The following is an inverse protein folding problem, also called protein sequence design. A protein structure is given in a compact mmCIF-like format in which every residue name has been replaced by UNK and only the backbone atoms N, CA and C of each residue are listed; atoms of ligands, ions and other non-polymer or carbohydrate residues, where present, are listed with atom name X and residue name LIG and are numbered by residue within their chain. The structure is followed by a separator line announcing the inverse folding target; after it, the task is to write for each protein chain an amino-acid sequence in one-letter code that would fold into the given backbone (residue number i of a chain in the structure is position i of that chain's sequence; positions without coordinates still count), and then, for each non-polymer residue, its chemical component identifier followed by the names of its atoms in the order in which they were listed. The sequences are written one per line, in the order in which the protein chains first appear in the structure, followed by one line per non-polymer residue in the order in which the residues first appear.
data_IF_437770510487
#
_entry.id   IF_437770510487
#
_cell.length_a   1.000
_cell.length_b   1.000
_cell.length_c   1.000
_cell.angle_alpha   90.00
_cell.angle_beta   90.00
_cell.angle_gamma   90.00
#
_symmetry.space_group_name_H-M   'P 1'
#
loop_
_entity.id
_entity.type
_entity.pdbx_description
1 polymer ?
#
# COMPACT_ATOMS: atom_id res chain seq x y z
N UNK A 1 36.20 -58.26 5.23
CA UNK A 1 35.69 -56.87 4.55
C UNK A 1 36.76 -56.18 5.68
N UNK A 2 37.64 -56.36 4.91
CA UNK A 2 39.12 -56.04 6.18
C UNK A 2 39.54 -55.24 6.32
N UNK A 3 40.14 -55.46 7.50
CA UNK A 3 41.05 -53.63 8.45
C UNK A 3 42.10 -53.40 7.56
N UNK A 4 42.06 -54.76 6.67
CA UNK A 4 43.83 -54.51 5.93
C UNK A 4 43.66 -53.12 5.16
N UNK A 5 42.63 -52.96 4.48
CA UNK A 5 42.15 -51.84 3.30
C UNK A 5 42.32 -50.87 4.01
N UNK A 6 42.31 -50.04 5.19
CA UNK A 6 42.50 -49.04 5.73
C UNK A 6 43.79 -48.32 6.17
N UNK A 7 44.64 -49.52 6.31
CA UNK A 7 45.99 -49.26 6.46
C UNK A 7 46.92 -49.41 5.14
N UNK A 8 46.28 -49.51 3.87
CA UNK A 8 47.06 -49.48 2.78
C UNK A 8 47.00 -48.01 1.91
N UNK A 9 46.28 -46.95 2.66
CA UNK A 9 46.09 -45.55 2.19
C UNK A 9 47.25 -44.58 2.27
N UNK A 10 47.37 -44.27 1.47
CA UNK A 10 48.51 -43.14 1.26
C UNK A 10 47.91 -41.78 2.20
N UNK A 11 49.00 -41.81 3.04
CA UNK A 11 48.49 -40.34 3.21
C UNK A 11 48.17 -38.82 2.70
N UNK A 12 48.69 -38.89 1.58
CA UNK A 12 48.09 -37.92 0.41
C UNK A 12 46.53 -38.21 0.21
N UNK A 13 46.25 -39.49 -0.05
CA UNK A 13 44.86 -39.67 -0.04
C UNK A 13 44.14 -39.67 0.95
N UNK A 14 44.07 -39.90 1.89
CA UNK A 14 43.73 -39.34 3.42
C UNK A 14 43.87 -37.99 3.45
N UNK A 15 44.87 -36.89 3.10
CA UNK A 15 44.63 -35.17 3.43
C UNK A 15 43.74 -34.89 2.08
N UNK A 16 44.11 -35.28 1.12
CA UNK A 16 43.14 -34.89 0.09
C UNK A 16 41.28 -35.11 0.37
N UNK A 17 41.10 -36.68 0.74
CA UNK A 17 39.35 -36.67 1.60
C UNK A 17 39.27 -35.77 2.29
N UNK A 18 40.28 -35.65 3.34
CA UNK A 18 39.78 -34.23 4.45
C UNK A 18 39.84 -33.33 3.93
N UNK A 19 40.83 -32.65 3.16
CA UNK A 19 40.50 -31.25 2.50
C UNK A 19 39.15 -30.95 1.97
N UNK A 20 38.76 -31.87 0.49
CA UNK A 20 37.57 -32.03 -0.04
C UNK A 20 36.43 -32.35 0.56
N UNK A 21 36.52 -33.05 1.91
CA UNK A 21 35.06 -32.96 3.22
C UNK A 21 35.31 -31.47 3.50
N UNK A 22 36.00 -31.15 4.33
CA UNK A 22 36.18 -29.63 5.06
C UNK A 22 35.50 -27.93 3.57
N UNK A 23 36.17 -28.52 1.97
CA UNK A 23 35.87 -27.51 1.39
C UNK A 23 33.85 -28.20 0.81
N UNK A 24 33.69 -29.03 0.86
CA UNK A 24 32.13 -29.32 0.86
C UNK A 24 31.40 -28.65 2.09
N UNK A 25 32.06 -28.63 3.18
CA UNK A 25 31.25 -28.76 4.48
C UNK A 25 30.77 -26.77 4.54
N UNK A 26 32.14 -26.64 3.99
CA UNK A 26 32.11 -24.58 3.98
C UNK A 26 31.54 -24.26 3.01
N UNK A 27 31.34 -25.27 1.60
CA UNK A 27 30.45 -24.72 0.41
C UNK A 27 28.81 -24.78 1.50
N UNK A 28 29.04 -26.23 2.15
CA UNK A 28 27.06 -26.24 2.30
C UNK A 28 27.21 -25.12 3.31
N UNK A 29 27.88 -24.72 4.36
CA UNK A 29 27.39 -23.74 5.15
C UNK A 29 27.44 -22.49 5.02
N UNK A 30 28.38 -22.33 4.03
CA UNK A 30 28.28 -21.27 3.07
C UNK A 30 26.56 -21.07 1.66
N UNK A 31 26.67 -22.17 1.42
CA UNK A 31 25.12 -22.25 0.35
C UNK A 31 23.69 -21.73 1.47
N UNK A 32 24.35 -22.76 3.10
CA UNK A 32 22.85 -22.57 3.60
C UNK A 32 22.83 -21.52 4.32
N UNK A 33 24.21 -20.34 4.81
CA UNK A 33 24.17 -18.79 5.23
C UNK A 33 23.59 -17.97 4.32
N UNK A 34 24.04 -18.34 2.97
CA UNK A 34 23.87 -17.59 1.31
C UNK A 34 22.43 -17.20 1.22
N UNK A 35 21.08 -18.63 1.52
CA UNK A 35 20.13 -18.45 1.27
C UNK A 35 18.90 -17.62 2.28
N UNK A 36 18.42 -16.22 1.56
CA UNK A 36 17.72 -15.67 1.71
C UNK A 36 16.63 -15.82 2.34
N UNK A 37 16.06 -15.85 3.88
CA UNK A 37 15.03 -16.70 4.39
C UNK A 37 13.84 -15.91 3.28
N UNK A 38 13.08 -17.34 2.87
CA UNK A 38 11.70 -17.08 1.86
C UNK A 38 10.72 -16.43 3.07
N UNK A 39 10.18 -14.86 2.18
CA UNK A 39 9.18 -14.13 2.97
C UNK A 39 8.27 -14.98 2.97
N UNK A 40 7.45 -14.88 3.85
CA UNK A 40 5.93 -15.09 4.39
C UNK A 40 4.77 -14.75 3.78
N UNK A 41 5.25 -13.84 3.07
CA UNK A 41 3.55 -13.36 2.40
C UNK A 41 3.75 -14.11 1.02
N UNK A 42 2.61 -14.28 0.29
CA UNK A 42 2.09 -14.51 -1.21
C UNK A 42 1.27 -13.30 -1.66
N UNK A 43 1.81 -13.44 -3.10
CA UNK A 43 0.97 -12.11 -3.66
C UNK A 43 -0.44 -12.23 -3.74
N UNK A 44 -0.65 -13.58 -4.65
CA UNK A 44 -2.17 -13.66 -5.16
C UNK A 44 -2.94 -13.94 -3.97
N UNK A 45 -2.59 -14.90 -3.31
CA UNK A 45 -3.38 -15.54 -1.99
C UNK A 45 -3.66 -14.56 -0.56
N UNK A 46 -4.35 -15.00 0.02
CA UNK A 46 -4.46 -14.60 1.51
C UNK A 46 -3.87 -15.49 2.36
N UNK A 47 -3.11 -15.33 3.56
CA UNK A 47 -2.61 -16.44 4.02
C UNK A 47 -3.27 -15.76 5.62
N UNK A 48 -3.07 -16.55 6.51
CA UNK A 48 -3.51 -16.13 8.24
C UNK A 48 -2.54 -15.87 8.92
N UNK A 49 -2.42 -15.00 9.73
CA UNK A 49 -1.68 -14.25 10.72
C UNK A 49 -1.67 -14.80 11.87
N UNK A 50 -1.40 -15.45 13.17
CA UNK A 50 -2.00 -15.17 14.41
C UNK A 50 -1.51 -13.72 15.15
N UNK A 51 -2.64 -12.69 15.84
CA UNK A 51 -2.26 -11.75 16.77
C UNK A 51 -2.27 -12.45 17.82
N UNK A 52 -0.66 -11.85 18.35
CA UNK A 52 0.14 -12.63 19.54
C UNK A 52 -0.05 -11.66 20.83
N UNK A 53 -0.19 -10.05 20.32
CA UNK A 53 -0.27 -9.10 21.74
C UNK A 53 -0.79 -7.85 20.73
N UNK A 54 -1.49 -6.82 21.35
CA UNK A 54 -2.70 -6.06 20.91
C UNK A 54 -1.77 -5.05 22.61
N UNK A 55 -1.48 -3.51 21.57
CA UNK A 55 -1.41 -2.71 22.90
C UNK A 55 -1.64 -1.25 22.70
N UNK A 56 -2.57 -1.19 23.32
CA UNK A 56 -3.56 0.45 23.34
C UNK A 56 -2.13 1.42 23.04
N UNK A 57 -2.25 2.61 22.30
CA UNK A 57 -0.87 3.21 22.75
C UNK A 57 -1.35 4.73 22.56
N UNK A 58 -2.90 4.73 21.95
CA UNK A 58 -3.72 6.44 22.45
C UNK A 58 -5.17 6.16 22.32
N UNK A 59 -6.01 6.84 22.53
CA UNK A 59 -7.26 6.81 22.64
C UNK A 59 -8.02 5.82 21.52
N UNK A 60 -7.25 5.96 19.89
CA UNK A 60 -7.80 5.70 19.07
C UNK A 60 -6.69 4.82 18.05
N UNK A 61 -5.30 4.67 18.74
CA UNK A 61 -4.28 3.72 18.16
C UNK A 61 -4.22 2.52 18.88
N UNK A 62 -3.91 1.68 18.09
CA UNK A 62 -3.29 0.29 18.94
C UNK A 62 -2.47 -0.02 17.80
N UNK A 63 -1.52 -0.79 18.47
CA UNK A 63 -0.07 -1.79 17.68
C UNK A 63 -0.80 -2.93 17.90
N UNK A 64 -0.63 -3.96 17.13
CA UNK A 64 -1.07 -5.29 16.85
C UNK A 64 0.27 -6.11 16.27
N UNK A 65 0.75 -7.06 16.55
CA UNK A 65 1.69 -7.94 16.83
C UNK A 65 1.58 -9.19 15.71
N UNK A 66 1.32 -9.32 15.36
CA UNK A 66 1.03 -11.03 14.66
C UNK A 66 2.38 -12.06 14.54
N UNK A 67 2.27 -12.88 14.91
CA UNK A 67 3.32 -14.07 14.71
C UNK A 67 3.95 -14.63 13.48
N UNK A 68 4.64 -14.75 13.05
CA UNK A 68 5.22 -15.53 11.52
C UNK A 68 5.16 -16.98 11.61
N UNK A 69 5.60 -18.02 11.02
CA UNK A 69 5.39 -19.39 10.71
C UNK A 69 6.47 -19.58 12.15
N UNK A 70 7.67 -18.97 12.01
CA UNK A 70 8.76 -19.54 12.51
C UNK A 70 9.23 -18.36 13.83
N UNK A 71 9.96 -18.22 14.32
CA UNK A 71 10.76 -17.25 15.35
C UNK A 71 11.87 -16.78 14.22
N UNK A 72 12.33 -17.18 13.47
CA UNK A 72 13.49 -16.94 12.31
C UNK A 72 13.09 -16.48 11.43
N UNK A 73 11.55 -16.81 11.04
CA UNK A 73 10.94 -16.50 9.59
C UNK A 73 10.91 -14.99 9.38
N UNK A 74 10.94 -13.97 8.10
CA UNK A 74 10.70 -12.76 8.08
C UNK A 74 9.42 -12.48 7.39
N UNK A 75 9.12 -11.32 7.37
CA UNK A 75 7.35 -11.11 6.71
C UNK A 75 8.22 -10.87 4.96
N UNK A 76 9.14 -10.84 4.33
CA UNK A 76 9.60 -10.62 3.37
C UNK A 76 8.70 -9.15 2.51
N UNK A 77 8.61 -8.43 2.91
CA UNK A 77 7.92 -7.22 2.50
C UNK A 77 8.96 -6.24 1.17
N UNK A 78 9.06 -5.85 0.75
CA UNK A 78 10.10 -4.93 -0.74
C UNK A 78 9.91 -3.62 0.61
N UNK A 79 10.87 -2.99 0.69
CA UNK A 79 10.61 -1.63 1.61
C UNK A 79 10.25 -0.71 0.47
N UNK A 80 9.06 0.22 1.01
CA UNK A 80 8.22 0.47 0.23
C UNK A 80 6.84 0.04 -0.71
N UNK A 81 6.98 -0.89 -0.20
CA UNK A 81 5.45 -2.01 -0.39
C UNK A 81 4.79 -1.88 0.67
N UNK A 82 3.53 -2.63 0.21
CA UNK A 82 2.75 -2.85 1.34
C UNK A 82 1.70 -4.14 1.78
N UNK A 83 1.06 -4.54 2.29
CA UNK A 83 -0.10 -5.44 2.40
C UNK A 83 -1.25 -4.97 2.47
N UNK A 84 -1.87 -5.89 1.79
CA UNK A 84 -3.60 -5.69 1.85
C UNK A 84 -4.14 -6.73 2.77
N UNK A 85 -5.06 -6.51 3.96
CA UNK A 85 -5.68 -7.07 4.98
C UNK A 85 -7.29 -7.68 4.71
N UNK A 86 -7.91 -8.84 5.17
CA UNK A 86 -9.00 -8.54 5.01
C UNK A 86 -9.49 -8.57 6.17
N UNK A 87 -10.59 -8.40 6.52
CA UNK A 87 -11.34 -8.52 8.13
C UNK A 87 -13.31 -8.22 7.08
N UNK A 88 -13.63 -7.54 8.29
CA UNK A 88 -15.46 -7.73 8.26
C UNK A 88 -15.89 -6.42 8.62
N UNK A 89 -16.82 -5.47 8.38
CA UNK A 89 -16.69 -4.90 8.97
C UNK A 89 -18.27 -4.93 10.11
N UNK A 90 -19.01 -3.58 11.18
CA UNK A 90 -19.94 -3.94 11.85
C UNK A 90 -21.21 -4.57 11.32
N UNK A 91 -21.53 -4.96 10.10
CA UNK A 91 -22.55 -5.76 9.30
C UNK A 91 -22.44 -7.11 8.69
N UNK A 92 -21.07 -7.48 9.08
CA UNK A 92 -20.32 -8.66 8.69
C UNK A 92 -19.94 -8.69 7.26
N UNK A 93 -19.97 -7.53 6.94
CA UNK A 93 -19.17 -7.50 5.01
C UNK A 93 -17.73 -7.53 4.87
N UNK A 94 -17.52 -7.76 3.95
CA UNK A 94 -15.73 -8.09 3.65
C UNK A 94 -15.61 -6.97 3.33
N UNK A 95 -14.53 -6.14 3.86
CA UNK A 95 -13.61 -4.93 3.66
C UNK A 95 -11.86 -5.16 3.60
N UNK A 96 -11.14 -4.69 2.65
CA UNK A 96 -9.76 -5.28 2.39
C UNK A 96 -9.10 -3.60 2.36
N UNK A 97 -7.86 -3.65 3.05
CA UNK A 97 -7.77 -2.14 2.86
C UNK A 97 -5.94 -2.63 3.25
N UNK A 98 -5.68 -1.49 2.50
CA UNK A 98 -3.76 -1.58 2.62
C UNK A 98 -2.87 -1.11 3.78
N UNK A 99 -2.31 -2.19 4.40
CA UNK A 99 -1.40 -1.17 5.63
C UNK A 99 0.07 -1.53 5.11
N UNK A 100 0.91 -0.76 5.63
CA UNK A 100 2.53 -1.25 5.80
C UNK A 100 2.72 -1.23 6.99
N UNK A 101 3.69 -2.19 7.49
CA UNK A 101 3.73 -2.84 8.99
C UNK A 101 5.38 -1.76 9.14
N UNK A 102 5.36 -1.47 10.64
CA UNK A 102 6.49 -0.69 11.17
C UNK A 102 7.88 -1.42 11.28
N UNK A 103 7.58 -2.51 11.31
CA UNK A 103 8.58 -3.71 11.09
C UNK A 103 9.34 -3.59 9.86
N UNK A 104 10.28 -4.26 9.83
CA UNK A 104 11.47 -4.71 8.80
C UNK A 104 11.85 -6.07 8.90
N UNK A 105 12.27 -6.86 7.85
CA UNK A 105 13.10 -8.19 7.55
C UNK A 105 14.17 -8.39 8.46
N UNK A 106 14.89 -7.19 9.02
CA UNK A 106 15.24 -7.52 10.47
C UNK A 106 14.85 -7.47 11.61
N UNK A 107 13.54 -7.40 11.52
CA UNK A 107 12.86 -7.90 12.62
C UNK A 107 12.28 -9.25 12.50
N UNK A 108 12.71 -10.12 13.06
CA UNK A 108 12.93 -11.96 12.55
C UNK A 108 10.78 -11.98 13.80
N UNK A 109 10.24 -13.02 13.48
CA UNK A 109 9.73 -13.79 14.10
C UNK A 109 8.26 -13.43 14.25
N UNK A 110 8.14 -12.32 13.52
CA UNK A 110 6.67 -11.44 13.55
C UNK A 110 6.77 -9.87 12.77
N UNK A 111 5.37 -9.73 12.81
CA UNK A 111 5.02 -8.19 12.33
C UNK A 111 4.31 -7.13 13.11
N UNK A 112 4.66 -6.09 13.05
CA UNK A 112 3.67 -4.83 13.46
C UNK A 112 3.01 -3.92 12.97
N UNK A 113 1.72 -3.66 13.17
CA UNK A 113 1.12 -3.11 12.71
C UNK A 113 0.31 -1.92 13.68
N UNK A 114 0.77 -0.69 13.00
CA UNK A 114 -0.12 0.50 14.12
C UNK A 114 -1.15 1.07 13.42
N UNK A 115 -2.42 0.97 13.99
CA UNK A 115 -3.94 1.23 13.48
C UNK A 115 -4.74 2.43 13.81
N UNK A 116 -4.38 3.38 13.35
CA UNK A 116 -5.61 4.24 13.52
C UNK A 116 -6.92 3.77 13.75
N UNK A 117 -7.73 4.03 14.71
CA UNK A 117 -8.85 3.35 14.14
C UNK A 117 -9.84 4.85 14.30
N UNK A 118 -11.02 4.60 13.33
CA UNK A 118 -11.33 5.75 13.10
C UNK A 118 -13.32 5.10 13.42
N UNK A 119 -13.96 6.04 13.89
CA UNK A 119 -15.28 5.81 14.66
C UNK A 119 -16.28 4.68 13.55
N UNK A 120 -16.44 5.52 11.97
CA UNK A 120 -17.04 5.71 11.14
C UNK A 120 -16.20 4.26 10.40
N UNK A 121 -14.90 3.78 10.34
CA UNK A 121 -14.50 2.81 9.89
C UNK A 121 -14.70 1.58 9.72
N UNK A 122 -14.90 1.07 8.20
CA UNK A 122 -15.54 -0.41 8.24
C UNK A 122 -14.64 -1.20 8.58
N UNK A 123 -12.87 -1.18 8.38
CA UNK A 123 -11.90 -1.83 8.51
C UNK A 123 -11.06 -1.25 9.84
N UNK A 124 -11.76 -0.22 10.51
CA UNK A 124 -11.66 -0.28 11.95
C UNK A 124 -12.30 -0.51 12.91
N UNK A 125 -13.35 -1.07 12.52
CA UNK A 125 -14.17 -2.26 13.12
C UNK A 125 -14.09 -3.32 13.28
N UNK A 126 -13.19 -3.63 12.37
CA UNK A 126 -12.73 -4.98 12.35
C UNK A 126 -11.23 -5.38 13.36
N UNK A 127 -10.54 -3.81 13.70
CA UNK A 127 -9.10 -4.14 14.14
C UNK A 127 -9.72 -3.63 16.02
N UNK A 128 -11.30 -2.98 16.23
CA UNK A 128 -11.50 -3.40 17.27
C UNK A 128 -11.76 -4.22 18.32
N UNK A 129 -12.27 -5.23 17.04
CA UNK A 129 -12.84 -6.49 17.52
C UNK A 129 -11.71 -7.54 17.56
N UNK A 130 -10.96 -7.45 17.16
CA UNK A 130 -9.93 -8.27 17.02
C UNK A 130 -9.15 -8.49 18.45
N UNK A 131 -9.09 -9.82 18.87
CA UNK A 131 -8.51 -10.53 20.16
C UNK A 131 -7.46 -11.00 20.14
N UNK A 132 -6.69 -10.83 20.94
CA UNK A 132 -4.87 -12.10 21.07
C UNK A 132 -6.16 -13.65 20.71
N UNK A 133 -5.32 -14.30 19.94
CA UNK A 133 -5.37 -15.69 19.58
C UNK A 133 -6.41 -15.71 18.46
N UNK A 134 -6.48 -14.54 17.85
CA UNK A 134 -7.52 -14.40 16.58
C UNK A 134 -6.25 -14.09 15.59
N UNK A 135 -6.73 -14.67 14.01
CA UNK A 135 -6.35 -14.45 12.84
C UNK A 135 -6.60 -13.25 11.72
N UNK A 136 -5.50 -12.78 11.27
CA UNK A 136 -5.69 -11.77 10.36
C UNK A 136 -5.03 -11.78 8.76
N UNK A 137 -6.37 -11.92 7.84
CA UNK A 137 -6.11 -12.53 6.37
C UNK A 137 -4.90 -11.59 5.67
N UNK A 138 -4.04 -11.80 5.28
CA UNK A 138 -2.89 -10.93 4.86
C UNK A 138 -2.66 -11.27 3.31
N UNK A 139 -2.66 -10.20 2.42
CA UNK A 139 -2.25 -11.07 1.03
C UNK A 139 -1.11 -9.72 0.41
N UNK A 140 0.21 -10.37 0.02
CA UNK A 140 1.34 -9.05 -0.42
C UNK A 140 2.45 -10.08 -0.92
N UNK A 141 3.56 -8.58 -1.33
CA UNK A 141 3.57 -7.65 -0.89
C UNK A 141 2.62 -6.75 -2.28
N UNK A 142 2.42 -5.75 -2.32
CA UNK A 142 1.72 -4.90 -2.92
C UNK A 142 2.11 -3.61 -3.24
N UNK A 143 2.17 -3.00 -4.38
CA UNK A 143 2.31 -1.72 -4.64
C UNK A 143 3.45 -1.43 -5.49
N UNK A 144 3.51 -0.07 -5.81
CA UNK A 144 4.77 0.17 -6.96
C UNK A 144 5.94 0.27 -6.99
N UNK A 145 5.77 1.23 -5.64
CA UNK A 145 7.10 1.76 -5.03
C UNK A 145 7.91 1.03 -4.32
N UNK A 146 9.17 0.94 -4.33
CA UNK A 146 10.39 -0.23 -4.45
C UNK A 146 11.16 0.80 -3.97
N UNK A 147 11.69 0.61 -2.80
CA UNK A 147 13.71 1.56 -2.43
C UNK A 147 14.18 0.74 -2.76
N UNK A 148 15.27 1.62 -3.01
CA UNK A 148 16.93 0.33 -3.28
C UNK A 148 17.72 1.60 -2.47
N UNK A 149 18.64 1.31 -1.73
CA UNK A 149 19.86 2.05 -0.67
C UNK A 149 20.30 2.85 -2.10
N UNK A 150 20.89 4.01 -2.01
CA UNK A 150 21.84 4.85 -2.61
C UNK A 150 20.74 5.08 -3.92
N UNK A 151 19.33 5.52 -3.66
CA UNK A 151 18.44 5.84 -5.40
C UNK A 151 18.79 6.65 -5.13
N UNK A 152 18.83 7.61 -4.59
CA UNK A 152 18.61 9.17 -4.74
C UNK A 152 19.58 9.66 -3.14
N UNK A 153 19.81 11.38 -3.32
CA UNK A 153 20.23 11.50 -2.61
C UNK A 153 19.17 12.14 -0.70
N UNK A 154 18.31 12.21 -1.28
CA UNK A 154 17.38 12.88 -0.14
C UNK A 154 16.22 12.50 -0.01
N UNK A 155 15.75 12.28 0.62
CA UNK A 155 13.71 11.98 0.62
C UNK A 155 13.26 13.43 1.51
N UNK A 156 12.58 14.16 0.55
CA UNK A 156 11.16 14.58 1.50
C UNK A 156 9.92 14.09 1.87
N UNK A 157 9.61 13.44 2.84
CA UNK A 157 8.60 12.71 3.29
C UNK A 157 7.16 13.51 3.78
N UNK A 158 5.78 13.65 3.52
CA UNK A 158 5.38 14.52 4.04
C UNK A 158 4.02 13.28 4.62
N UNK A 159 3.98 13.74 5.77
CA UNK A 159 2.94 12.57 6.28
C UNK A 159 1.62 13.16 7.01
N UNK A 160 0.33 12.27 7.11
CA UNK A 160 -0.55 12.95 7.92
C UNK A 160 -1.01 11.74 8.74
N UNK A 161 -1.51 11.77 9.56
CA UNK A 161 -1.79 10.55 10.54
C UNK A 161 -1.48 9.51 10.78
N UNK A 162 -2.42 8.10 10.38
CA UNK A 162 -1.13 7.36 9.71
C UNK A 162 -0.71 6.98 8.34
N UNK A 163 -0.19 7.77 7.83
CA UNK A 163 -0.02 7.77 6.74
C UNK A 163 1.69 7.90 6.77
N UNK A 164 2.19 7.87 7.98
CA UNK A 164 3.60 7.61 8.91
C UNK A 164 4.03 6.51 8.63
N UNK A 165 3.55 5.33 8.64
CA UNK A 165 3.64 4.27 8.66
C UNK A 165 4.69 3.53 7.34
N UNK A 166 4.11 3.95 6.06
CA UNK A 166 5.09 3.54 4.98
C UNK A 166 6.20 4.82 4.98
N UNK A 167 5.82 6.08 5.55
CA UNK A 167 7.47 6.80 5.90
C UNK A 167 8.57 6.14 6.54
N UNK A 168 7.70 5.81 8.01
CA UNK A 168 8.82 4.98 8.77
C UNK A 168 9.23 3.93 8.13
N UNK A 169 8.68 3.04 7.43
CA UNK A 169 9.21 2.25 7.00
C UNK A 169 10.62 2.27 5.73
N UNK A 170 10.31 3.37 5.56
CA UNK A 170 11.60 3.60 4.13
C UNK A 170 12.41 4.51 5.16
N UNK A 171 12.09 5.13 5.96
CA UNK A 171 13.14 5.78 6.96
C UNK A 171 14.18 4.89 7.84
N UNK A 172 13.48 3.97 8.13
CA UNK A 172 14.26 3.15 9.27
C UNK A 172 15.31 1.78 8.30
N UNK A 173 14.62 1.72 6.76
CA UNK A 173 15.98 0.96 6.19
C UNK A 173 16.45 1.48 5.51
N UNK A 174 16.80 3.03 5.58
CA UNK A 174 17.59 4.07 4.82
C UNK A 174 19.10 4.10 5.80
N UNK A 175 18.14 4.00 7.22
CA UNK A 175 19.10 4.54 8.85
C UNK A 175 19.47 3.65 9.26
N UNK A 176 19.32 2.21 9.30
CA UNK A 176 19.42 1.16 9.65
C UNK A 176 20.85 0.29 8.74
N UNK A 177 20.95 0.80 7.64
CA UNK A 177 21.60 0.14 6.39
C UNK A 177 23.13 1.01 6.55
N UNK A 178 23.86 0.51 7.24
CA UNK A 178 25.05 1.23 7.21
C UNK A 178 25.94 1.95 5.84
N UNK A 179 25.38 1.03 4.66
CA UNK A 179 25.83 1.24 3.19
C UNK A 179 25.00 2.21 2.67
N UNK A 180 23.87 3.04 3.48
CA UNK A 180 23.20 3.53 2.51
C UNK A 180 23.16 4.96 3.11
N UNK A 181 23.70 6.22 2.59
CA UNK A 181 23.86 7.34 2.75
C UNK A 181 23.04 8.30 2.62
N UNK A 182 21.53 8.17 2.30
CA UNK A 182 20.60 8.67 1.82
C UNK A 182 19.95 9.33 3.30
N UNK A 183 19.83 10.94 2.69
CA UNK A 183 19.17 11.70 3.77
C UNK A 183 17.55 11.60 4.04
N UNK A 184 16.96 11.64 5.35
CA UNK A 184 15.56 11.41 5.23
C UNK A 184 15.22 12.85 6.09
N UNK A 185 14.44 13.64 5.68
CA UNK A 185 13.80 14.80 5.56
C UNK A 185 12.08 14.58 5.77
N UNK A 186 11.13 15.16 7.36
CA UNK A 186 10.14 14.53 7.41
C UNK A 186 9.27 15.56 7.81
N UNK A 187 8.07 16.01 7.14
CA UNK A 187 7.10 16.90 7.79
C UNK A 187 6.12 15.60 8.32
N UNK A 188 5.79 16.02 9.22
CA UNK A 188 4.70 14.96 9.87
C UNK A 188 3.50 15.95 10.34
N UNK A 189 2.39 15.84 10.08
CA UNK A 189 1.41 16.72 10.44
C UNK A 189 0.08 15.70 11.29
N UNK A 190 -0.68 16.13 11.78
CA UNK A 190 -1.30 15.73 12.91
C UNK A 190 -2.61 16.54 13.80
N UNK A 191 -3.44 16.59 13.84
CA UNK A 191 -4.90 17.10 14.95
C UNK A 191 -3.91 17.58 16.06
N UNK A 192 -4.36 17.07 16.88
CA UNK A 192 -3.23 17.11 18.51
C UNK A 192 -1.93 16.55 18.49
N UNK A 193 -1.49 16.79 19.42
CA UNK A 193 0.10 16.15 20.46
C UNK A 193 -0.08 14.48 20.23
N UNK A 194 -1.13 14.08 20.60
CA UNK A 194 -1.64 12.77 21.04
C UNK A 194 -1.89 11.89 19.63
N UNK A 195 -1.91 12.96 18.68
CA UNK A 195 -2.41 11.90 17.50
C UNK A 195 -1.04 11.82 16.80
N UNK A 196 0.16 12.19 17.42
CA UNK A 196 1.32 11.62 16.97
C UNK A 196 2.03 10.36 17.31
N UNK A 197 1.65 9.60 15.72
CA UNK A 197 2.06 8.34 16.11
C UNK A 197 3.33 8.00 15.87
N UNK A 198 3.62 7.41 16.58
CA UNK A 198 5.13 6.65 16.47
C UNK A 198 6.43 7.68 16.89
N UNK A 199 5.77 8.40 17.62
CA UNK A 199 7.09 9.73 18.04
C UNK A 199 7.87 9.52 18.79
N UNK A 200 8.25 8.26 20.03
CA UNK A 200 8.86 8.42 20.16
C UNK A 200 9.95 7.47 19.88
N UNK A 201 9.76 6.38 18.61
CA UNK A 201 10.40 5.95 18.15
C UNK A 201 11.38 6.88 16.67
N UNK A 202 10.15 7.86 16.29
CA UNK A 202 10.68 9.09 15.40
C UNK A 202 11.75 9.71 16.22
N UNK A 203 11.39 10.35 17.64
CA UNK A 203 12.31 10.98 17.71
C UNK A 203 13.84 10.35 18.47
N UNK A 204 14.02 9.27 18.69
CA UNK A 204 14.85 8.06 18.71
C UNK A 204 15.70 8.27 17.46
N UNK A 205 15.15 8.04 16.04
CA UNK A 205 15.85 7.81 15.10
C UNK A 205 16.79 9.60 14.69
N UNK A 206 15.84 10.51 15.45
CA UNK A 206 16.28 11.96 15.15
C UNK A 206 17.73 11.83 16.13
N UNK A 207 17.86 11.24 17.28
CA UNK A 207 18.84 11.36 18.33
C UNK A 207 20.01 10.95 17.59
N UNK A 208 19.83 9.02 17.40
CA UNK A 208 20.43 8.29 16.92
C UNK A 208 21.76 8.54 15.32
N UNK A 209 20.78 9.74 14.35
CA UNK A 209 20.73 9.50 13.25
C UNK A 209 21.24 11.00 12.77
N UNK A 210 21.67 11.94 13.59
CA UNK A 210 22.04 13.20 13.35
C UNK A 210 22.46 13.75 12.39
N UNK A 211 21.96 14.58 11.81
CA UNK A 211 21.96 15.02 10.50
C UNK A 211 21.79 14.75 9.16
N UNK A 212 21.58 13.08 9.55
CA UNK A 212 20.78 12.33 8.53
C UNK A 212 18.96 12.06 8.63
N UNK A 213 18.81 12.32 9.30
CA UNK A 213 17.21 12.36 9.79
C UNK A 213 16.56 13.27 10.45
N UNK A 214 16.10 14.20 10.09
CA UNK A 214 15.22 15.34 10.33
C UNK A 214 13.63 15.37 10.63
N UNK A 215 12.70 15.51 11.35
CA UNK A 215 11.36 15.56 11.72
C UNK A 215 11.42 16.77 12.19
N UNK A 216 10.15 17.54 11.44
CA UNK A 216 9.34 18.86 11.36
C UNK A 216 8.32 18.13 11.85
N UNK A 217 7.45 18.07 13.10
CA UNK A 217 6.55 18.43 13.31
C UNK A 217 5.18 18.99 13.34
N UNK A 218 3.95 19.28 12.41
CA UNK A 218 2.81 20.15 12.39
C UNK A 218 1.65 19.89 13.48
N UNK A 219 1.37 20.85 14.00
CA UNK A 219 -0.24 20.26 14.61
C UNK A 219 -1.20 21.28 14.26
N UNK A 220 -2.02 20.77 14.10
CA UNK A 220 -3.42 22.22 13.85
C UNK A 220 -3.91 22.52 15.20
N UNK A 221 -4.37 21.55 16.13
CA UNK A 221 -4.51 22.21 17.43
C UNK A 221 -3.42 21.82 18.35
N UNK A 222 -2.03 22.93 18.62
CA UNK A 222 -1.09 22.59 19.45
C UNK A 222 -1.26 22.56 20.71
N UNK A 223 -0.84 22.17 21.68
CA UNK A 223 -0.14 22.59 22.85
C UNK A 223 0.12 24.15 23.26
N UNK A 224 0.11 25.12 24.52
CA UNK A 224 0.18 25.94 24.74
C UNK A 224 1.72 26.43 24.14
N UNK A 225 2.75 25.25 24.54
CA UNK A 225 4.32 25.72 24.52
C UNK A 225 4.30 24.46 23.46
N UNK A 226 4.58 25.21 21.82
CA UNK A 226 4.54 24.37 20.48
C UNK A 226 5.69 24.98 19.78
N UNK A 227 6.80 24.64 19.38
CA UNK A 227 8.00 24.98 18.52
C UNK A 227 7.97 24.25 17.53
N UNK A 228 6.78 23.86 16.77
CA UNK A 228 6.81 23.24 15.28
C UNK A 228 5.91 23.94 14.82
N UNK A 229 5.24 23.52 13.44
CA UNK A 229 4.85 23.87 12.53
C UNK A 229 2.78 23.94 13.27
N UNK A 230 2.14 25.24 13.31
CA UNK A 230 0.54 25.09 13.31
C UNK A 230 -0.15 25.12 12.40
N UNK A 231 -1.33 24.99 12.39
CA UNK A 231 -2.05 24.65 11.21
C UNK A 231 -1.70 23.56 10.00
N UNK A 232 -2.08 23.33 9.10
CA UNK A 232 -1.68 22.73 7.64
C UNK A 232 -0.43 22.85 7.33
N UNK A 233 0.51 21.97 7.01
CA UNK A 233 1.25 22.13 5.89
C UNK A 233 1.24 22.73 4.74
N UNK A 234 2.28 24.54 4.71
CA UNK A 234 2.32 25.36 4.52
C UNK A 234 3.44 25.11 2.72
N UNK A 235 3.47 25.78 1.93
CA UNK A 235 4.55 26.00 1.05
C UNK A 235 6.18 26.22 1.91
N UNK A 236 5.50 26.95 2.18
CA UNK A 236 7.04 27.95 2.89
C UNK A 236 7.50 26.35 4.13
N UNK A 237 6.63 25.68 4.62
CA UNK A 237 7.28 24.72 5.78
C UNK A 237 7.55 23.60 4.64
N UNK A 238 7.49 23.31 3.52
CA UNK A 238 7.80 22.46 2.55
C UNK A 238 9.12 23.20 1.67
N UNK A 239 9.19 24.03 1.77
CA UNK A 239 10.38 24.60 1.20
C UNK A 239 11.82 25.01 2.04
N UNK A 240 11.28 25.08 3.37
CA UNK A 240 12.24 24.54 4.51
C UNK A 240 12.67 23.83 4.78
N UNK A 241 11.90 22.55 5.22
CA UNK A 241 12.14 21.23 5.35
C UNK A 241 12.32 20.47 5.08
N UNK A 242 11.90 20.13 3.32
CA UNK A 242 11.89 19.40 2.76
C UNK A 242 13.60 19.83 1.56
N UNK A 243 13.98 18.86 1.28
CA UNK A 243 15.09 19.32 0.35
C UNK A 243 14.62 20.12 -0.91
N UNK A 244 15.39 21.00 -1.50
CA UNK A 244 15.37 21.33 -2.66
C UNK A 244 14.89 20.34 -4.47
N UNK A 245 14.20 21.39 -5.00
CA UNK A 245 13.76 20.39 -6.36
C UNK A 245 14.95 20.16 -7.17
N UNK A 246 15.25 19.28 -6.92
CA UNK A 246 16.47 18.25 -8.09
C UNK A 246 15.95 16.96 -8.56
N UNK A 247 16.98 16.81 -9.52
CA UNK A 247 16.45 14.99 -10.16
C UNK A 247 17.09 14.19 -8.79
N UNK A 248 18.00 14.33 -8.21
CA UNK A 248 18.59 13.30 -7.43
C UNK A 248 17.77 13.15 -6.36
N UNK A 249 16.29 13.48 -5.53
CA UNK A 249 15.82 13.55 -4.65
C UNK A 249 14.40 12.82 -5.15
N UNK A 250 14.11 13.10 -4.26
CA UNK A 250 12.34 12.18 -4.11
C UNK A 250 11.47 12.66 -3.10
N UNK A 251 10.18 13.38 -3.63
CA UNK A 251 9.29 13.39 -2.57
C UNK A 251 8.08 12.45 -2.46
N UNK A 252 7.91 12.08 -1.30
CA UNK A 252 7.14 10.76 -0.42
C UNK A 252 5.66 11.72 -0.11
N UNK A 253 4.94 11.57 -0.39
CA UNK A 253 3.28 12.06 0.57
C UNK A 253 2.02 10.79 0.63
N UNK A 254 2.05 11.09 1.75
CA UNK A 254 0.57 9.91 2.32
C UNK A 254 0.12 10.34 3.35
N UNK A 255 -0.90 11.00 2.98
CA UNK A 255 -1.97 11.38 4.53
C UNK A 255 -3.41 11.48 3.62
N UNK A 256 -4.46 11.57 4.53
CA UNK A 256 -6.10 11.72 3.93
C UNK A 256 -5.88 12.45 3.00
N UNK A 257 -6.95 11.88 1.85
CA UNK A 257 -7.60 12.66 0.54
C UNK A 257 -6.85 14.83 0.59
N UNK A 258 -7.55 14.93 1.47
CA UNK A 258 -7.13 16.52 0.98
C UNK A 258 -6.09 16.93 1.20
N UNK A 259 -5.44 16.58 2.48
CA UNK A 259 -4.09 16.14 2.71
C UNK A 259 -3.16 16.24 0.92
N UNK A 260 -3.50 15.32 0.42
CA UNK A 260 -2.03 14.69 -0.63
C UNK A 260 -2.89 15.52 -1.78
N UNK A 261 -3.78 16.01 -1.82
CA UNK A 261 -4.35 17.12 -3.23
C UNK A 261 -3.85 18.49 -2.77
N UNK A 262 -3.65 18.86 -1.38
CA UNK A 262 -3.02 20.04 -0.99
C UNK A 262 -1.54 20.14 -1.25
N UNK A 263 -1.16 19.39 -0.95
CA UNK A 263 0.30 18.51 -1.04
C UNK A 263 0.98 18.81 -2.26
N UNK A 264 0.15 18.11 -3.50
CA UNK A 264 0.52 18.12 -4.72
C UNK A 264 0.49 19.57 -5.70
N UNK A 265 -0.70 20.84 -5.10
CA UNK A 265 -0.88 22.22 -5.37
C UNK A 265 0.70 22.60 -4.97
N UNK A 266 1.10 22.62 -3.51
CA UNK A 266 2.36 23.26 -2.96
C UNK A 266 3.64 22.68 -3.76
N UNK A 267 3.88 21.60 -3.76
CA UNK A 267 4.92 20.73 -4.92
C UNK A 267 5.12 21.43 -6.24
N UNK A 268 3.88 21.20 -6.78
CA UNK A 268 4.18 21.61 -7.99
C UNK A 268 3.98 23.39 -8.06
N UNK A 269 3.70 24.53 -7.13
CA UNK A 269 4.30 25.56 -7.17
C UNK A 269 5.50 26.06 -6.60
N UNK A 270 6.41 24.63 -6.01
CA UNK A 270 7.86 24.69 -5.87
C UNK A 270 8.32 24.23 -6.94
N UNK A 271 7.72 23.89 -8.00
CA UNK A 271 8.67 23.32 -8.98
C UNK A 271 9.20 21.59 -8.96
N UNK A 272 8.54 21.55 -8.06
CA UNK A 272 8.87 19.38 -8.17
C UNK A 272 8.26 19.10 -9.33
N UNK A 273 8.87 18.21 -10.06
CA UNK A 273 8.63 17.76 -11.11
C UNK A 273 7.74 16.20 -11.09
N UNK A 274 6.69 16.28 -11.64
CA UNK A 274 6.25 14.59 -11.32
C UNK A 274 6.87 13.41 -11.20
N UNK A 275 7.98 13.09 -12.22
CA UNK A 275 8.56 12.27 -11.44
C UNK A 275 9.46 11.97 -10.20
N UNK A 276 9.54 13.28 -9.93
CA UNK A 276 10.19 12.77 -8.15
C UNK A 276 9.63 13.55 -6.99
N UNK A 277 8.11 12.96 -7.45
CA UNK A 277 6.87 12.77 -6.60
C UNK A 277 6.02 11.70 -6.57
N UNK A 278 6.01 10.86 -5.21
CA UNK A 278 5.29 9.56 -4.96
C UNK A 278 4.09 9.60 -4.27
N UNK A 279 3.08 9.27 -4.61
CA UNK A 279 1.98 9.49 -3.63
C UNK A 279 1.72 7.73 -2.92
N UNK A 280 1.76 7.20 -1.88
CA UNK A 280 1.41 6.60 -1.41
C UNK A 280 -0.34 6.55 -1.28
N UNK A 281 -0.92 5.21 -1.92
CA UNK A 281 -2.31 4.92 -2.11
C UNK A 281 -2.99 4.27 -1.09
N UNK A 282 -3.53 4.57 -0.18
CA UNK A 282 -4.65 4.15 1.11
C UNK A 282 -5.87 3.86 0.99
N UNK A 283 -6.11 3.92 -0.74
CA UNK A 283 -7.31 4.07 -0.99
C UNK A 283 -7.48 2.99 -2.41
N UNK A 284 -8.52 1.78 -2.04
CA UNK A 284 -9.22 0.56 -2.72
C UNK A 284 -8.93 0.84 -4.16
N UNK A 285 -8.64 1.37 -5.29
CA UNK A 285 -8.89 2.16 -6.32
C UNK A 285 -7.73 0.87 -7.27
N UNK A 286 -7.15 0.24 -6.39
CA UNK A 286 -6.59 -0.65 -7.02
C UNK A 286 -7.25 -1.88 -6.81
N UNK A 287 -7.87 -2.14 -5.76
CA UNK A 287 -8.90 -3.18 -5.52
C UNK A 287 -10.16 -3.04 -7.16
N UNK A 288 -10.43 -2.11 -7.02
CA UNK A 288 -11.71 -1.36 -8.07
C UNK A 288 -11.05 -2.19 -9.77
N UNK A 289 -9.60 -1.31 -9.77
CA UNK A 289 -9.34 -2.20 -10.85
C UNK A 289 -8.97 -3.57 -10.51
N UNK A 290 -8.69 -4.44 -9.77
CA UNK A 290 -8.77 -6.06 -9.85
C UNK A 290 -9.98 -6.29 -9.82
N UNK A 291 -11.26 -5.65 -9.64
CA UNK A 291 -12.60 -6.04 -9.57
C UNK A 291 -13.21 -6.01 -10.53
N UNK A 292 -13.15 -5.20 -11.76
CA UNK A 292 -13.43 -4.79 -12.74
C UNK A 292 -13.33 -6.30 -13.59
N UNK A 293 -12.13 -6.56 -13.48
CA UNK A 293 -11.73 -7.82 -13.76
C UNK A 293 -11.90 -9.23 -13.77
N UNK A 294 -13.26 -9.24 -12.48
CA UNK A 294 -13.73 -10.22 -11.80
C UNK A 294 -15.48 -10.40 -12.06
N UNK A 295 -15.93 -9.31 -12.37
CA UNK A 295 -17.38 -8.89 -12.63
C UNK A 295 -17.59 -9.50 -13.72
N UNK A 296 -17.17 -10.18 -14.60
CA UNK A 296 -17.71 -10.90 -15.96
C UNK A 296 -18.57 -12.19 -15.31
N UNK A 297 -19.51 -12.32 -14.41
CA UNK A 297 -21.07 -13.19 -14.67
C UNK A 297 -22.59 -11.98 -14.09
N UNK A 298 -22.57 -11.71 -14.92
CA UNK A 298 -24.40 -11.66 -14.80
C UNK A 298 -25.19 -12.15 -15.47
N UNK A 299 -25.63 -13.28 -14.90
CA UNK A 299 -26.88 -13.57 -15.35
C UNK A 299 -27.93 -13.14 -15.57
N UNK A 300 -28.20 -13.27 -16.89
CA UNK A 300 -29.20 -12.56 -17.64
C UNK A 300 -30.33 -13.97 -18.19
N UNK A 301 -31.01 -14.45 -18.65
CA UNK A 301 -31.43 -15.48 -19.19
C UNK A 301 -31.43 -15.23 -20.45
N UNK A 302 -30.66 -16.73 -20.68
CA UNK A 302 -30.68 -16.92 -22.33
C UNK A 302 -30.06 -16.55 -23.64
N UNK A 303 -28.94 -16.61 -23.65
CA UNK A 303 -27.92 -16.48 -24.45
C UNK A 303 -26.36 -16.71 -24.53
N UNK A 304 -25.48 -18.11 -24.42
CA UNK A 304 -23.92 -18.06 -24.45
C UNK A 304 -23.35 -16.99 -25.85
N UNK A 305 -22.86 -15.86 -25.82
CA UNK A 305 -21.98 -15.43 -26.56
C UNK A 305 -20.75 -14.70 -26.29
N UNK A 306 -19.69 -16.02 -26.52
CA UNK A 306 -18.42 -15.31 -26.19
C UNK A 306 -17.99 -14.33 -26.87
N UNK A 307 -17.21 -13.34 -26.33
CA UNK A 307 -16.42 -12.45 -27.04
C UNK A 307 -15.45 -12.36 -25.99
N UNK A 308 -13.84 -12.07 -26.86
CA UNK A 308 -12.30 -11.92 -26.17
C UNK A 308 -13.06 -10.47 -26.44
N UNK A 309 -12.21 -9.64 -25.66
CA UNK A 309 -11.82 -8.17 -25.48
C UNK A 309 -10.65 -8.14 -24.85
N UNK A 310 -8.99 -7.61 -25.78
CA UNK A 310 -8.13 -7.18 -25.40
C UNK A 310 -8.22 -5.69 -25.40
N UNK A 311 -8.15 -4.91 -24.04
CA UNK A 311 -7.78 -3.44 -23.82
C UNK A 311 -8.46 -2.50 -24.68
N UNK A 312 -9.80 -2.12 -24.14
CA UNK A 312 -10.60 -0.74 -24.47
C UNK A 312 -10.62 -0.01 -23.17
N UNK A 313 -10.39 1.14 -23.33
CA UNK A 313 -10.39 2.35 -22.50
C UNK A 313 -12.16 3.09 -22.53
N UNK A 314 -12.77 3.19 -21.24
CA UNK A 314 -13.97 3.48 -20.61
C UNK A 314 -14.50 4.72 -21.80
N UNK A 315 -13.72 5.90 -22.72
CA UNK A 315 -14.51 6.38 -23.68
C UNK A 315 -14.83 5.47 -24.77
N UNK A 316 -14.19 4.16 -25.09
CA UNK A 316 -15.03 3.38 -26.26
C UNK A 316 -15.29 2.49 -25.90
N UNK A 317 -16.33 2.06 -24.01
CA UNK A 317 -16.87 1.25 -23.87
C UNK A 317 -18.79 2.72 -23.96
N UNK A 318 -18.17 3.52 -23.46
CA UNK A 318 -19.43 4.00 -23.44
C UNK A 318 -20.14 4.58 -24.67
N UNK A 319 -19.28 4.80 -26.00
CA UNK A 319 -19.30 5.01 -27.22
C UNK A 319 -20.00 3.75 -27.57
N UNK A 320 -19.56 2.46 -27.61
CA UNK A 320 -20.34 1.09 -27.69
C UNK A 320 -21.65 0.85 -27.41
N UNK A 321 -21.54 1.23 -25.92
CA UNK A 321 -23.36 1.37 -25.12
C UNK A 321 -24.00 2.06 -25.71
N UNK A 322 -23.82 3.35 -26.21
CA UNK A 322 -24.78 4.20 -26.65
C UNK A 322 -24.85 4.28 -27.98
N UNK A 323 -23.90 3.03 -28.75
CA UNK A 323 -24.39 3.00 -30.42
C UNK A 323 -25.68 1.63 -30.31
N UNK A 324 -25.09 0.37 -28.88
CA UNK A 324 -26.08 -0.17 -29.03
C UNK A 324 -27.52 -0.25 -28.36
N UNK A 325 -27.47 0.51 -27.31
CA UNK A 325 -28.75 1.27 -27.50
C UNK A 325 -29.94 1.98 -27.96
N UNK A 326 -28.78 2.36 -29.15
CA UNK A 326 -29.74 3.17 -30.86
C UNK A 326 -30.08 1.92 -31.29
N UNK A 327 -29.35 0.67 -31.67
CA UNK A 327 -29.57 -0.25 -32.59
C UNK A 327 -30.47 -0.60 -31.90
N UNK A 328 -30.84 -0.53 -30.90
CA UNK A 328 -32.52 -1.80 -30.48
C UNK A 328 -33.24 -1.23 -30.07
N UNK A 329 -33.07 -0.21 -29.71
CA UNK A 329 -34.28 0.99 -29.86
C UNK A 329 -35.13 1.53 -31.25
N UNK A 330 -34.02 1.66 -32.60
CA UNK A 330 -34.39 1.83 -33.51
C UNK A 330 -35.06 0.33 -34.16
N UNK A 331 -34.89 -0.51 -33.64
CA UNK A 331 -34.98 -1.57 -34.31
C UNK A 331 -36.26 -2.62 -33.57
N UNK A 332 -36.24 -2.14 -32.47
CA UNK A 332 -37.99 -2.05 -31.26
C UNK A 332 -39.12 -1.10 -32.26
N UNK A 333 -38.99 -0.06 -32.52
CA UNK A 333 -39.04 0.90 -32.96
C UNK A 333 -40.11 0.97 -34.51
N UNK A 334 -39.21 0.55 -35.57
CA UNK A 334 -39.46 -0.09 -36.76
C UNK A 334 -40.90 -1.39 -36.83
N UNK A 335 -40.80 -1.51 -35.63
CA UNK A 335 -41.85 -2.73 -35.63
C UNK A 335 -43.55 -1.98 -34.94
N UNK A 336 -42.96 -0.87 -34.42
CA UNK A 336 -44.50 -0.03 -33.60
C UNK A 336 -44.95 1.42 -34.49
N UNK A 337 -43.92 1.72 -35.38
CA UNK A 337 -44.71 2.53 -35.90
C UNK A 337 -44.23 3.96 -35.16
N UNK A 338 -43.53 4.18 -34.28
CA UNK A 338 -43.51 5.20 -33.50
C UNK A 338 -41.63 5.83 -33.93
N UNK A 339 -41.47 7.25 -33.36
CA UNK A 339 -39.97 7.76 -33.14
C UNK A 339 -39.66 8.20 -32.56
N UNK A 340 -38.29 7.95 -32.13
CA UNK A 340 -37.44 8.69 -30.45
C UNK A 340 -36.82 9.75 -30.54
N UNK A 341 -36.01 10.10 -29.65
CA UNK A 341 -35.28 10.99 -29.79
C UNK A 341 -34.75 10.61 -28.44
N UNK A 342 -33.23 10.78 -28.83
CA UNK A 342 -32.01 10.39 -27.24
C UNK A 342 -31.91 11.72 -26.83
N UNK A 343 -32.19 11.99 -26.04
CA UNK A 343 -31.66 12.96 -25.39
C UNK A 343 -29.95 13.21 -24.23
N UNK A 344 -29.12 13.98 -24.72
CA UNK A 344 -27.79 13.95 -24.48
C UNK A 344 -27.79 13.31 -23.02
N UNK A 345 -26.48 13.02 -22.54
CA UNK A 345 -26.13 12.25 -21.38
C UNK A 345 -25.62 13.50 -20.38
N UNK A 346 -26.45 13.51 -18.95
CA UNK A 346 -26.53 14.76 -18.14
C UNK A 346 -25.49 13.79 -16.83
N UNK A 347 -24.74 14.25 -16.00
CA UNK A 347 -24.21 13.83 -15.13
C UNK A 347 -25.09 14.72 -13.66
N UNK A 348 -25.57 13.77 -13.38
CA UNK A 348 -26.41 13.81 -11.85
C UNK A 348 -25.58 13.76 -10.60
N UNK A 349 -25.51 14.92 -10.19
CA UNK A 349 -25.33 14.54 -8.43
C UNK A 349 -26.22 13.96 -7.73
N UNK A 350 -26.31 12.90 -7.06
CA UNK A 350 -27.21 12.56 -6.42
C UNK A 350 -26.23 12.17 -5.07
N UNK A 351 -26.49 12.30 -3.66
CA UNK A 351 -26.14 12.39 -2.31
C UNK A 351 -25.68 11.16 -1.88
N UNK A 352 -25.66 9.99 -2.75
CA UNK A 352 -24.79 8.34 -2.34
C UNK A 352 -23.87 8.08 -3.45
N UNK A 353 -23.34 7.62 -2.72
CA UNK A 353 -21.98 7.49 -3.93
C UNK A 353 -21.76 5.99 -4.70
N UNK A 354 -23.27 6.50 -6.05
CA UNK A 354 -22.71 5.59 -7.43
C UNK A 354 -23.22 6.81 -8.46
N UNK A 355 -22.02 6.76 -9.37
CA UNK A 355 -22.36 7.59 -10.42
C UNK A 355 -23.25 6.93 -11.19
N UNK A 356 -24.61 6.99 -11.56
CA UNK A 356 -25.52 6.77 -12.26
C UNK A 356 -25.39 7.76 -13.92
N UNK A 357 -25.05 7.06 -15.38
CA UNK A 357 -25.57 8.28 -16.19
C UNK A 357 -27.07 7.72 -16.35
N UNK A 358 -28.24 9.18 -16.59
CA UNK A 358 -29.26 8.92 -17.17
C UNK A 358 -29.22 9.56 -19.00
N UNK A 359 -29.72 8.38 -19.06
CA UNK A 359 -30.08 8.80 -20.74
C UNK A 359 -31.51 9.12 -21.02
N UNK A 360 -32.11 10.24 -21.12
CA UNK A 360 -33.72 10.58 -21.68
C UNK A 360 -34.13 10.41 -23.06
N UNK A 361 -34.86 9.42 -22.78
CA UNK A 361 -35.32 9.21 -24.22
C UNK A 361 -37.12 9.61 -23.98
N UNK A 362 -37.10 10.44 -24.91
CA UNK A 362 -38.64 11.35 -25.52
C UNK A 362 -39.10 10.62 -26.84
N UNK A 363 -40.57 10.16 -26.28
CA UNK A 363 -40.99 9.69 -27.37
C UNK A 363 -42.24 10.63 -27.74
N UNK A 364 -42.62 10.61 -29.04
CA UNK A 364 -43.27 11.29 -29.56
C UNK A 364 -44.51 10.23 -30.61
N UNK A 365 -45.92 10.39 -30.40
CA UNK A 365 -46.75 9.81 -31.30
C UNK A 365 -47.10 10.43 -31.80
N UNK A 366 -46.84 9.53 -33.29
CA UNK A 366 -47.26 10.02 -34.90
C UNK A 366 -48.86 9.28 -34.83
N UNK A 367 -49.89 9.85 -34.19
CA UNK A 367 -51.06 9.37 -35.28
C UNK A 367 -51.64 9.85 -36.28
N UNK A 368 -51.82 9.15 -37.45
CA UNK A 368 -52.44 10.41 -38.60
C UNK A 368 -53.77 10.00 -38.50
N UNK A 369 -54.52 10.78 -38.42
CA UNK A 369 -55.93 10.97 -38.44
C UNK A 369 -56.74 10.09 -37.81
#
# INVERSE_FOLDING_TARGET
MDLEFLQSMDVQILVGLGVAVLAILVAAAYLFSSRKPKGCLDPENFREFKLVKRQQLSHNVAKFTFELPTPTSVLGLPIGQHISCRGKDSQGEEVIKPYTPTTLDSDVGHFELVIKMYPQGRMSHHFRELRVGDYLAVKGPKGRFRYQPGQVRAFGMIAGGSGITPMFQVARAILQNPKDMTNVHLIYANVTYEDILLKEELDSLVANYPGRFKVYYVLNQPPEVWNGGVGFVSKEMIQTHCPAPAPDIKILRCGPPPMNKAMAGHLDALGYSPEIQFQGNRNTRDIISSAIAWTKSLQIGGAIGRWACTTMSLNCWLKSAIRWTKINIDGFLSRCGSRATIGGVTRGLRSDWLFGFKVSVSFTDIFPN
#
